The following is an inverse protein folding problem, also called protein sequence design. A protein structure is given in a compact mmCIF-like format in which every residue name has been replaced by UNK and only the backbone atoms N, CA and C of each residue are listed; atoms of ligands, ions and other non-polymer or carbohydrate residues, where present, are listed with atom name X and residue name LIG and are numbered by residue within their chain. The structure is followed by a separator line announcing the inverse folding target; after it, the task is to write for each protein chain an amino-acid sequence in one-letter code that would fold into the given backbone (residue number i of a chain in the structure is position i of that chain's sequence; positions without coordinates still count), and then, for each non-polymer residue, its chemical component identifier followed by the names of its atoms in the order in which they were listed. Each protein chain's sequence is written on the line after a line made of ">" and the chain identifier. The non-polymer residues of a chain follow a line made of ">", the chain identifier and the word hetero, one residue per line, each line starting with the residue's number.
data_IF_757117047709
#
_entry.id   IF_757117047709
#
_cell.length_a   1.000
_cell.length_b   1.000
_cell.length_c   1.000
_cell.angle_alpha   90.00
_cell.angle_beta   90.00
_cell.angle_gamma   90.00
#
_symmetry.space_group_name_H-M   'P 1'
#
loop_
_entity.id
_entity.type
_entity.pdbx_description
1 polymer ?
#
# COMPACT_ATOMS: atom_id res chain seq x y z
N UNK A 1 2.45 -20.38 9.66
CA UNK A 1 2.24 -20.01 10.65
C UNK A 1 2.20 -18.72 10.01
N UNK A 2 2.85 -17.97 9.28
CA UNK A 2 2.76 -16.50 8.41
C UNK A 2 1.25 -16.38 8.07
N UNK A 3 0.93 -17.27 7.61
CA UNK A 3 -0.46 -17.28 6.52
C UNK A 3 -1.34 -16.99 7.60
N UNK A 4 -1.23 -17.71 8.93
CA UNK A 4 -2.47 -17.57 9.90
C UNK A 4 -2.26 -16.83 10.42
N UNK A 5 -0.71 -15.87 10.80
CA UNK A 5 -0.66 -14.64 11.38
C UNK A 5 -1.23 -13.28 11.11
N UNK A 6 -0.76 -12.91 9.80
CA UNK A 6 -1.36 -12.07 8.50
C UNK A 6 -3.25 -12.32 8.42
N UNK A 7 -4.01 -13.79 8.53
CA UNK A 7 -5.29 -13.51 8.40
C UNK A 7 -5.65 -13.02 10.20
N UNK A 8 -5.06 -13.42 11.13
CA UNK A 8 -5.58 -12.88 12.56
C UNK A 8 -5.00 -11.67 12.45
N UNK A 9 -4.52 -11.02 11.91
CA UNK A 9 -3.79 -9.11 11.98
C UNK A 9 -5.17 -8.95 11.35
N UNK A 10 -4.77 -9.20 10.36
CA UNK A 10 -6.52 -8.25 9.40
C UNK A 10 -8.27 -8.40 9.89
N UNK A 11 -8.37 -9.64 10.73
CA UNK A 11 -9.91 -9.58 11.31
C UNK A 11 -9.31 -9.25 12.47
N UNK A 12 -8.13 -8.76 13.71
CA UNK A 12 -7.92 -8.34 14.41
C UNK A 12 -8.00 -6.49 13.95
N UNK A 13 -7.59 -6.03 13.22
CA UNK A 13 -8.56 -4.52 12.70
C UNK A 13 -9.24 -4.44 12.04
N UNK A 14 -10.23 -5.41 11.84
CA UNK A 14 -11.84 -5.23 12.17
C UNK A 14 -12.52 -5.25 13.25
N UNK A 15 -12.13 -6.24 14.15
CA UNK A 15 -12.60 -6.46 15.03
C UNK A 15 -12.36 -5.16 16.19
N UNK A 16 -11.33 -4.76 16.46
CA UNK A 16 -10.96 -3.04 16.53
C UNK A 16 -11.64 -1.93 16.60
N UNK A 17 -12.18 -2.06 14.83
CA UNK A 17 -12.46 -1.12 14.59
C UNK A 17 -14.26 -0.96 15.13
N UNK A 18 -14.87 -2.38 14.72
CA UNK A 18 -15.95 -2.44 15.49
C UNK A 18 -16.13 -1.77 17.00
N UNK A 19 -15.22 -3.03 17.36
CA UNK A 19 -14.96 -2.68 19.14
C UNK A 19 -14.99 -1.17 19.62
N UNK A 20 -14.18 -0.35 19.14
CA UNK A 20 -13.85 0.83 19.52
C UNK A 20 -14.59 2.04 18.89
N UNK A 21 -15.86 1.25 17.60
CA UNK A 21 -16.69 2.15 17.03
C UNK A 21 -17.76 1.97 18.36
N UNK A 22 -18.03 1.03 18.91
CA UNK A 22 -19.34 0.40 19.97
C UNK A 22 -18.76 1.52 21.29
N UNK A 23 -17.51 1.49 21.52
CA UNK A 23 -17.57 2.03 22.96
C UNK A 23 -17.66 3.85 22.79
N UNK A 24 -17.82 4.36 21.34
CA UNK A 24 -17.76 5.35 21.16
C UNK A 24 -19.61 5.81 21.03
N UNK A 25 -20.12 4.64 20.37
CA UNK A 25 -21.29 4.84 20.63
C UNK A 25 -22.18 4.83 21.76
N UNK A 26 -21.78 3.95 22.24
CA UNK A 26 -21.82 3.46 23.86
C UNK A 26 -21.76 4.73 25.23
N UNK A 27 -20.70 5.23 24.68
CA UNK A 27 -19.98 6.30 25.59
C UNK A 27 -20.70 7.98 25.27
N UNK A 28 -21.30 7.71 23.99
CA UNK A 28 -21.58 8.59 22.93
C UNK A 28 -22.96 9.34 23.99
N UNK A 29 -23.99 8.62 24.73
CA UNK A 29 -24.64 8.29 25.34
C UNK A 29 -24.75 9.73 26.89
N UNK A 30 -23.80 9.57 27.18
CA UNK A 30 -23.21 10.00 28.33
C UNK A 30 -22.56 10.92 28.39
N UNK A 31 -21.34 11.15 26.76
CA UNK A 31 -20.27 12.49 26.36
C UNK A 31 -20.71 12.32 25.08
N UNK A 32 -21.32 12.94 24.35
CA UNK A 32 -21.79 12.95 23.33
C UNK A 32 -20.81 13.83 21.95
N UNK A 33 -20.19 14.76 23.10
CA UNK A 33 -18.84 16.02 22.72
C UNK A 33 -17.98 15.71 22.24
N UNK A 34 -17.30 14.56 22.78
CA UNK A 34 -16.21 13.59 23.18
C UNK A 34 -16.06 12.82 22.06
N UNK A 35 -17.01 12.53 21.06
CA UNK A 35 -16.64 11.91 19.72
C UNK A 35 -16.48 12.90 18.80
N UNK A 36 -16.54 14.30 18.78
CA UNK A 36 -16.30 15.08 17.67
C UNK A 36 -14.85 15.89 17.90
N UNK A 37 -14.46 15.68 19.27
CA UNK A 37 -13.44 15.92 20.06
C UNK A 37 -11.97 15.19 19.56
N UNK A 38 -12.31 13.74 20.29
CA UNK A 38 -11.06 12.78 19.21
C UNK A 38 -11.43 12.07 18.97
N UNK A 39 -10.80 12.25 17.52
CA UNK A 39 -11.14 11.56 16.29
C UNK A 39 -10.52 10.63 15.94
N UNK A 40 -9.22 10.00 16.70
CA UNK A 40 -8.72 8.27 17.04
C UNK A 40 -9.27 7.53 17.83
N UNK A 41 -9.48 6.48 17.96
CA UNK A 41 -10.49 5.79 18.23
C UNK A 41 -9.69 5.22 19.55
N UNK A 42 -8.14 4.59 19.26
CA UNK A 42 -7.24 4.54 20.77
C UNK A 42 -6.96 5.34 21.62
N UNK A 43 -7.28 6.45 21.69
CA UNK A 43 -7.14 7.78 22.28
C UNK A 43 -8.44 7.72 23.10
N UNK A 44 -9.63 8.02 22.45
CA UNK A 44 -10.55 7.68 22.97
C UNK A 44 -10.77 6.70 23.81
N UNK A 45 -10.97 5.89 23.42
CA UNK A 45 -10.58 4.68 24.37
C UNK A 45 -9.81 4.83 25.95
N UNK A 46 -9.13 5.51 25.60
CA UNK A 46 -7.87 5.39 26.68
C UNK A 46 -8.79 6.91 27.71
N UNK A 47 -9.01 7.90 26.49
CA UNK A 47 -9.98 8.76 27.63
C UNK A 47 -10.75 8.56 28.38
N UNK A 48 -11.70 7.69 28.06
CA UNK A 48 -12.84 7.20 28.46
C UNK A 48 -12.44 6.34 29.83
N UNK A 49 -11.39 5.60 29.92
CA UNK A 49 -10.91 4.77 30.34
C UNK A 49 -10.39 5.57 32.00
N UNK A 50 -9.91 6.01 31.62
CA UNK A 50 -9.47 7.60 32.53
C UNK A 50 -10.29 8.55 33.26
N UNK A 51 -11.28 8.65 32.47
CA UNK A 51 -12.24 10.07 33.18
C UNK A 51 -13.40 9.68 33.55
N UNK A 52 -14.20 7.83 33.23
CA UNK A 52 -14.92 7.32 33.84
C UNK A 52 -16.45 8.16 34.09
N UNK A 53 -16.83 9.18 34.63
CA UNK A 53 -17.55 9.77 35.22
C UNK A 53 -17.57 11.47 34.33
N UNK A 54 -17.90 11.79 33.66
CA UNK A 54 -17.85 13.20 33.38
C UNK A 54 -17.28 14.41 34.55
N UNK A 55 -17.98 14.00 35.73
CA UNK A 55 -17.66 15.04 36.88
C UNK A 55 -16.05 15.02 37.11
N UNK A 56 -15.36 13.73 36.77
CA UNK A 56 -14.08 13.62 36.99
C UNK A 56 -12.97 14.16 36.07
N UNK A 57 -13.79 14.65 34.82
CA UNK A 57 -12.78 15.47 33.53
C UNK A 57 -11.89 16.68 34.44
N UNK A 58 -12.32 17.22 35.38
CA UNK A 58 -11.94 18.52 35.41
C UNK A 58 -10.48 18.49 36.55
N UNK A 59 -10.75 17.42 37.32
CA UNK A 59 -9.26 17.05 38.45
C UNK A 59 -8.45 16.19 37.73
N UNK A 60 -8.78 15.34 36.47
CA UNK A 60 -7.77 14.85 35.50
C UNK A 60 -6.90 15.25 34.59
N UNK A 61 -5.61 14.67 34.43
CA UNK A 61 -4.38 15.20 33.38
C UNK A 61 -4.30 14.05 32.72
N UNK A 62 -5.15 14.97 31.56
CA UNK A 62 -5.28 14.04 30.10
C UNK A 62 -3.37 14.63 28.97
N UNK A 63 -2.60 14.68 29.73
CA UNK A 63 -1.55 15.13 29.13
C UNK A 63 -0.90 13.59 28.28
N UNK A 64 -0.64 12.92 28.95
CA UNK A 64 -0.15 11.76 28.52
C UNK A 64 -0.89 11.32 27.03
N UNK A 65 -2.28 11.60 26.80
CA UNK A 65 -2.75 10.56 26.20
C UNK A 65 -3.28 11.69 25.00
N UNK A 66 -3.95 12.72 25.49
CA UNK A 66 -4.41 14.08 24.13
C UNK A 66 -2.93 15.76 24.30
N UNK A 67 -3.53 15.74 22.75
CA UNK A 67 -2.32 17.45 23.09
C UNK A 67 -2.81 18.12 24.20
N UNK A 68 -2.30 19.43 24.38
CA UNK A 68 -3.11 19.88 25.55
C UNK A 68 -3.91 20.83 24.57
N UNK A 69 -4.33 21.44 23.14
CA UNK A 69 -5.01 21.81 22.82
C UNK A 69 -6.82 21.38 22.60
N UNK A 70 -6.45 19.74 22.38
CA UNK A 70 -7.91 18.65 22.74
C UNK A 70 -7.77 18.63 24.18
N UNK A 71 -7.51 18.39 24.78
CA UNK A 71 -7.27 18.46 26.20
C UNK A 71 -8.25 20.09 27.31
N UNK A 72 -8.05 20.72 26.81
CA UNK A 72 -8.99 22.15 27.15
C UNK A 72 -9.87 22.03 26.47
N UNK A 73 -9.94 21.34 24.99
CA UNK A 73 -11.72 22.08 24.81
C UNK A 73 -12.15 20.38 25.42
N UNK A 74 -11.83 19.48 25.42
CA UNK A 74 -12.63 18.37 26.52
C UNK A 74 -13.24 18.83 28.00
N UNK A 75 -12.20 19.66 28.49
CA UNK A 75 -12.44 19.91 29.57
C UNK A 75 -13.82 21.05 29.82
N UNK A 76 -13.89 22.00 28.62
CA UNK A 76 -14.57 22.57 28.98
C UNK A 76 -15.72 22.38 28.05
N UNK A 77 -15.80 21.06 27.07
CA UNK A 77 -17.17 20.49 26.51
C UNK A 77 -17.65 19.14 27.78
N UNK A 78 -16.56 18.76 29.18
CA UNK A 78 -17.36 18.42 30.03
C UNK A 78 -18.39 19.33 30.88
N UNK A 79 -18.01 20.25 30.64
CA UNK A 79 -19.01 21.17 31.72
C UNK A 79 -20.44 21.57 31.02
N UNK A 80 -20.31 21.40 29.81
CA UNK A 80 -21.27 22.44 29.15
C UNK A 80 -22.04 20.93 28.17
N UNK A 81 -21.25 19.99 28.41
CA UNK A 81 -22.01 18.58 28.30
C UNK A 81 -23.42 18.25 27.96
N UNK A 82 -24.72 18.02 27.10
CA UNK A 82 -25.85 18.20 27.45
C UNK A 82 -25.96 16.05 27.51
N UNK A 83 -25.28 15.49 27.83
CA UNK A 83 -25.04 13.97 28.10
C UNK A 83 -26.10 12.81 29.14
N UNK A 84 -26.72 12.22 28.97
CA UNK A 84 -27.48 11.77 30.23
C UNK A 84 -26.40 10.94 30.83
N UNK A 85 -26.79 10.69 32.48
CA UNK A 85 -25.96 10.23 33.69
C UNK A 85 -26.31 8.99 33.25
N UNK A 86 -25.20 7.76 33.75
CA UNK A 86 -25.00 7.18 33.58
C UNK A 86 -24.97 6.14 35.04
N UNK A 87 -25.39 4.71 34.98
CA UNK A 87 -25.14 4.36 36.62
C UNK A 87 -23.78 3.68 36.56
N UNK A 88 -23.25 3.40 37.52
CA UNK A 88 -21.79 3.21 37.61
C UNK A 88 -21.52 1.46 37.62
N UNK A 89 -22.69 1.31 37.45
CA UNK A 89 -22.68 -0.58 36.58
C UNK A 89 -22.45 -0.41 35.20
N UNK A 90 -23.04 0.20 34.50
CA UNK A 90 -23.01 0.62 33.40
C UNK A 90 -21.27 1.33 33.24
N UNK A 91 -21.10 2.65 33.64
CA UNK A 91 -19.72 2.67 33.46
C UNK A 91 -18.52 1.56 34.00
N UNK A 92 -18.56 0.97 34.69
CA UNK A 92 -17.63 -0.46 34.63
C UNK A 92 -17.76 -1.12 33.51
N UNK A 93 -18.86 -1.68 33.18
CA UNK A 93 -18.77 -2.27 31.94
C UNK A 93 -18.41 -1.36 30.61
N UNK A 94 -18.63 -0.49 30.47
CA UNK A 94 -17.58 0.42 29.65
C UNK A 94 -16.18 0.54 29.52
N UNK A 95 -15.65 0.60 31.23
CA UNK A 95 -14.20 0.99 31.37
C UNK A 95 -13.83 -1.01 30.86
N UNK A 96 -14.49 -1.68 31.17
CA UNK A 96 -13.80 -3.31 30.67
C UNK A 96 -13.70 -3.27 29.58
N UNK A 97 -14.79 -2.88 28.23
CA UNK A 97 -14.66 -2.82 27.14
C UNK A 97 -13.62 -1.73 26.83
N UNK A 98 -13.30 -0.77 27.14
CA UNK A 98 -12.36 -0.06 26.82
C UNK A 98 -10.65 -0.91 26.80
N UNK A 99 -10.80 -1.60 28.27
CA UNK A 99 -9.39 -2.36 28.49
C UNK A 99 -9.24 -3.27 27.72
N UNK A 100 -10.87 -4.33 26.78
CA UNK A 100 -10.43 -5.32 26.11
C UNK A 100 -9.93 -4.65 24.92
N UNK A 101 -10.32 -3.29 23.92
CA UNK A 101 -9.56 -2.26 22.74
C UNK A 101 -8.31 -1.98 22.88
N UNK A 102 -7.80 -1.82 24.36
CA UNK A 102 -6.37 -1.49 24.57
C UNK A 102 -5.32 -3.18 24.26
N UNK A 103 -6.14 -4.25 25.47
CA UNK A 103 -5.29 -4.95 25.02
C UNK A 103 -5.04 -5.91 23.76
N UNK A 104 -6.31 -5.64 23.01
CA UNK A 104 -6.39 -5.87 21.67
C UNK A 104 -5.60 -5.18 20.74
N UNK A 105 -5.33 -3.61 20.92
CA UNK A 105 -4.54 -3.07 20.57
C UNK A 105 -2.80 -3.28 20.40
N UNK A 106 -2.43 -3.56 22.13
CA UNK A 106 -1.53 -3.98 22.14
C UNK A 106 -0.59 -5.71 21.74
N UNK A 107 -1.82 -6.47 21.37
CA UNK A 107 -1.93 -7.68 20.90
C UNK A 107 -1.58 -7.73 19.61
N UNK A 108 -1.83 -6.77 18.77
CA UNK A 108 -1.95 -6.47 17.60
C UNK A 108 -0.63 -6.20 16.87
N UNK A 109 -0.17 -5.00 18.30
CA UNK A 109 1.08 -4.79 17.77
C UNK A 109 2.48 -5.39 17.97
N UNK A 110 2.13 -6.66 18.89
CA UNK A 110 3.38 -7.62 19.15
C UNK A 110 3.16 -8.82 17.89
N UNK A 111 1.96 -8.52 17.65
CA UNK A 111 1.34 -9.60 16.32
C UNK A 111 2.42 -9.25 15.51
N UNK A 112 2.01 -7.98 14.97
CA UNK A 112 3.05 -7.55 13.91
C UNK A 112 4.42 -7.48 13.96
N UNK A 113 5.07 -7.41 15.35
CA UNK A 113 6.49 -7.28 15.28
C UNK A 113 6.99 -9.29 15.19
N UNK A 114 6.07 -9.91 15.82
CA UNK A 114 6.35 -11.50 15.80
C UNK A 114 6.51 -11.74 13.90
N UNK A 115 4.95 -11.08 13.18
CA UNK A 115 5.30 -11.41 11.77
C UNK A 115 6.70 -10.70 10.91
N UNK A 116 7.24 -9.71 11.55
CA UNK A 116 8.11 -8.44 11.01
C UNK A 116 9.05 -9.67 11.57
N UNK A 117 9.97 -10.44 12.53
CA UNK A 117 10.82 -11.16 12.89
C UNK A 117 10.77 -12.57 11.90
N UNK A 118 9.65 -13.03 11.75
CA UNK A 118 9.55 -14.12 11.12
C UNK A 118 9.90 -14.03 9.68
N UNK A 119 9.03 -13.13 8.92
CA UNK A 119 9.14 -12.79 7.34
C UNK A 119 10.14 -12.52 7.07
N UNK A 120 11.38 -11.91 7.99
CA UNK A 120 13.01 -11.69 8.01
C UNK A 120 13.13 -13.24 7.63
N UNK A 121 13.14 -14.00 8.38
CA UNK A 121 13.76 -15.31 8.61
C UNK A 121 13.30 -16.10 7.06
N UNK A 122 11.98 -15.86 6.63
CA UNK A 122 11.49 -16.71 5.35
C UNK A 122 11.71 -16.23 4.05
N UNK A 123 11.29 -14.77 4.17
CA UNK A 123 11.70 -14.03 2.91
C UNK A 123 12.56 -13.21 2.98
N UNK A 124 13.91 -12.97 2.86
CA UNK A 124 14.74 -11.43 3.19
C UNK A 124 14.11 -10.85 1.96
N UNK A 125 14.71 -11.64 1.00
CA UNK A 125 14.67 -10.75 -0.21
C UNK A 125 13.23 -10.17 -0.60
N UNK A 126 11.55 -10.69 -0.36
CA UNK A 126 10.64 -10.40 -0.66
C UNK A 126 10.42 -9.00 0.13
N UNK A 127 10.97 -9.44 1.35
CA UNK A 127 10.52 -8.42 2.36
C UNK A 127 11.49 -6.81 2.43
N UNK A 128 12.47 -7.05 1.81
CA UNK A 128 13.44 -6.46 1.14
C UNK A 128 12.87 -4.79 0.00
N UNK A 129 12.05 -5.62 -0.69
CA UNK A 129 11.04 -5.45 -2.15
C UNK A 129 10.01 -4.73 -1.78
N UNK A 130 9.13 -5.39 -1.03
CA UNK A 130 7.42 -4.55 -0.79
C UNK A 130 7.43 -4.77 0.77
N UNK A 131 8.19 -5.00 1.79
CA UNK A 131 7.90 -4.69 3.03
C UNK A 131 6.95 -6.00 3.27
N UNK A 132 6.94 -6.31 4.93
CA UNK A 132 6.43 -7.09 5.40
C UNK A 132 4.88 -7.48 5.01
N UNK A 133 4.58 -6.94 5.38
CA UNK A 133 2.67 -6.59 5.41
C UNK A 133 2.35 -7.03 4.39
N UNK A 134 2.67 -6.55 3.25
CA UNK A 134 2.19 -6.95 1.47
C UNK A 134 2.87 -8.36 1.79
N UNK A 135 4.46 -9.03 1.59
CA UNK A 135 4.90 -9.86 1.61
C UNK A 135 4.01 -11.22 2.25
N UNK A 136 3.72 -10.45 2.69
CA UNK A 136 2.84 -11.59 3.94
C UNK A 136 1.83 -11.92 3.50
N UNK A 137 0.44 -10.72 2.67
CA UNK A 137 -0.23 -11.13 2.07
C UNK A 137 -0.59 -12.10 0.61
N UNK A 138 1.05 -11.17 0.16
CA UNK A 138 1.30 -12.56 -1.30
C UNK A 138 1.07 -13.81 -1.06
N UNK A 139 2.32 -13.94 0.35
CA UNK A 139 2.35 -15.76 0.67
C UNK A 139 1.08 -16.01 1.41
N UNK A 140 -0.25 -15.58 1.76
CA UNK A 140 -1.05 -16.06 2.03
C UNK A 140 -1.71 -15.79 1.06
N UNK A 141 -2.23 -15.48 -0.04
CA UNK A 141 -2.86 -15.60 -1.05
C UNK A 141 -2.64 -16.95 -1.84
N UNK A 142 -1.23 -16.19 -2.18
CA UNK A 142 -0.06 -18.19 -2.57
C UNK A 142 -0.64 -19.40 -1.94
N UNK A 143 -0.71 -19.19 -0.81
CA UNK A 143 -1.14 -20.62 -0.03
C UNK A 143 0.14 -21.24 0.68
N UNK A 144 1.34 -21.14 -0.12
CA UNK A 144 2.45 -21.23 0.79
C UNK A 144 3.48 -20.77 -0.35
N UNK A 145 5.24 -20.44 0.25
CA UNK A 145 6.28 -19.67 -0.64
C UNK A 145 6.25 -20.50 -1.31
N UNK A 146 6.45 -21.81 -1.65
CA UNK A 146 6.76 -22.93 -2.73
C UNK A 146 5.69 -22.39 -3.67
N UNK A 147 4.56 -22.25 -3.74
CA UNK A 147 3.79 -22.07 -4.32
C UNK A 147 3.44 -20.76 -5.03
N UNK A 148 3.91 -19.87 -4.29
CA UNK A 148 4.06 -18.35 -4.99
C UNK A 148 5.18 -18.86 -5.45
N UNK A 149 6.30 -18.91 -5.49
CA UNK A 149 7.49 -19.36 -6.27
C UNK A 149 7.35 -19.65 -7.73
N UNK A 150 6.37 -20.73 -7.51
CA UNK A 150 6.00 -21.25 -8.87
C UNK A 150 5.15 -20.17 -10.10
N UNK A 151 4.43 -19.33 -9.55
CA UNK A 151 4.10 -18.54 -10.03
C UNK A 151 4.72 -17.19 -11.31
N UNK A 152 4.41 -16.86 -12.39
CA UNK A 152 4.67 -15.64 -12.90
C UNK A 152 5.11 -14.69 -12.29
N UNK A 153 5.57 -13.68 -13.12
CA UNK A 153 5.72 -12.03 -11.99
C UNK A 153 4.47 -11.47 -12.90
N UNK A 154 3.47 -11.88 -14.00
CA UNK A 154 2.20 -11.12 -13.92
C UNK A 154 1.05 -11.51 -13.06
N UNK A 155 0.81 -12.83 -12.87
CA UNK A 155 -0.03 -13.08 -12.08
C UNK A 155 0.13 -12.73 -10.36
N UNK A 156 1.81 -12.36 -10.20
CA UNK A 156 2.50 -11.74 -9.15
C UNK A 156 1.47 -10.02 -9.00
N UNK A 157 1.54 -9.81 -10.12
CA UNK A 157 1.48 -8.38 -10.66
C UNK A 157 0.02 -8.01 -10.10
N UNK A 158 -1.11 -9.06 -10.39
CA UNK A 158 -2.30 -9.04 -10.29
C UNK A 158 -3.29 -9.49 -9.12
N UNK A 159 -2.33 -10.42 -8.20
CA UNK A 159 -2.64 -11.03 -7.34
C UNK A 159 -3.79 -10.40 -6.24
N UNK A 160 -5.02 -10.56 -5.60
CA UNK A 160 -5.91 -10.17 -4.87
C UNK A 160 -7.24 -9.29 -5.75
N UNK A 161 -6.71 -9.26 -7.08
CA UNK A 161 -7.29 -8.13 -7.52
C UNK A 161 -8.43 -10.08 -9.07
N UNK A 162 -8.15 -11.05 -8.83
CA UNK A 162 -8.78 -11.94 -9.84
C UNK A 162 -10.06 -11.95 -9.88
N UNK A 163 -10.83 -11.44 -9.03
CA UNK A 163 -12.41 -11.37 -9.20
C UNK A 163 -12.97 -9.97 -10.39
N UNK A 164 -12.25 -8.82 -10.12
CA UNK A 164 -12.29 -8.04 -11.19
C UNK A 164 -11.11 -8.19 -12.46
N UNK A 165 -10.58 -8.90 -12.39
CA UNK A 165 -9.82 -10.02 -13.50
C UNK A 165 -10.63 -10.05 -14.47
N UNK A 166 -11.60 -11.85 -13.40
CA UNK A 166 -12.22 -12.56 -14.71
C UNK A 166 -13.42 -11.64 -14.59
N UNK A 167 -13.99 -10.56 -14.22
CA UNK A 167 -15.17 -10.09 -14.82
C UNK A 167 -14.68 -9.31 -16.17
N UNK A 168 -13.41 -8.52 -16.14
CA UNK A 168 -13.34 -7.63 -16.82
C UNK A 168 -13.17 -8.64 -18.42
N UNK A 169 -11.69 -9.60 -18.04
CA UNK A 169 -11.84 -11.22 -19.44
C UNK A 169 -13.57 -11.48 -19.95
N UNK A 170 -14.48 -11.44 -18.83
CA UNK A 170 -16.07 -11.90 -19.24
C UNK A 170 -16.26 -10.87 -20.13
N UNK A 171 -16.14 -9.81 -20.16
CA UNK A 171 -16.55 -8.14 -20.61
C UNK A 171 -15.91 -7.96 -21.50
N UNK A 172 -15.17 -7.91 -21.80
CA UNK A 172 -14.04 -7.76 -22.89
C UNK A 172 -14.06 -5.82 -22.39
N UNK A 173 -13.54 -5.48 -21.01
CA UNK A 173 -13.42 -4.97 -20.66
C UNK A 173 -11.66 -4.33 -20.18
N UNK A 174 -10.79 -3.55 -19.71
CA UNK A 174 -9.99 -3.73 -19.10
C UNK A 174 -9.82 -4.20 -17.92
N UNK A 175 -8.16 -4.92 -18.21
CA UNK A 175 -7.54 -5.46 -17.23
C UNK A 175 -7.30 -4.93 -15.97
N UNK A 176 -7.21 -5.13 -14.41
CA UNK A 176 -6.72 -4.50 -13.57
C UNK A 176 -5.09 -4.53 -13.64
N UNK A 177 -5.05 -3.55 -13.66
CA UNK A 177 -3.26 -2.96 -13.72
C UNK A 177 -2.16 -3.59 -12.38
N UNK A 178 -2.71 -3.78 -10.93
CA UNK A 178 -2.05 -4.37 -9.86
C UNK A 178 -3.21 -5.00 -8.62
N UNK A 179 -2.67 -5.60 -7.95
CA UNK A 179 -3.36 -6.18 -7.10
C UNK A 179 -2.75 -5.86 -5.48
N UNK A 180 -2.81 -6.75 -4.90
CA UNK A 180 -1.81 -6.13 -3.71
C UNK A 180 -0.50 -5.55 -3.26
N UNK A 181 0.18 -6.17 -4.20
CA UNK A 181 1.48 -4.94 -4.57
C UNK A 181 1.31 -3.70 -4.92
N UNK A 182 -0.21 -2.79 -5.21
CA UNK A 182 -0.30 -1.85 -4.97
C UNK A 182 0.53 -0.97 -3.70
N UNK A 183 0.08 -2.04 -2.47
CA UNK A 183 0.17 -1.19 -1.03
C UNK A 183 1.49 -1.46 -1.02
N UNK A 184 2.57 -1.45 -1.66
CA UNK A 184 4.06 -1.93 -1.57
C UNK A 184 4.74 -0.09 -1.42
N UNK A 185 5.10 0.29 -0.52
CA UNK A 185 6.33 1.54 -0.26
C UNK A 185 6.41 2.24 -1.87
N UNK A 186 6.78 1.44 -2.84
CA UNK A 186 7.72 1.77 -4.10
C UNK A 186 6.58 2.47 -5.01
N UNK A 187 5.67 1.83 -4.92
CA UNK A 187 4.58 2.11 -5.81
C UNK A 187 3.25 3.30 -5.04
N UNK A 188 3.88 3.22 -4.15
CA UNK A 188 2.68 4.39 -3.17
C UNK A 188 3.65 5.59 -3.39
N UNK A 189 4.73 5.59 -3.94
CA UNK A 189 5.58 6.78 -3.73
C UNK A 189 5.41 7.06 -5.96
N UNK A 190 5.36 6.23 -6.45
CA UNK A 190 5.39 6.86 -7.62
C UNK A 190 3.92 7.47 -8.33
N UNK A 191 4.11 8.33 -9.07
CA UNK A 191 3.48 9.50 -9.87
C UNK A 191 2.16 8.44 -10.35
N UNK A 192 0.77 8.34 -10.64
CA UNK A 192 -0.24 7.56 -11.01
C UNK A 192 -0.33 7.17 -12.16
N UNK A 193 0.37 8.15 -13.49
CA UNK A 193 0.80 7.14 -14.51
C UNK A 193 1.91 6.38 -14.59
N UNK A 194 2.61 6.32 -13.56
CA UNK A 194 3.93 5.38 -13.84
C UNK A 194 3.83 4.11 -13.31
N UNK A 195 2.95 4.06 -12.00
CA UNK A 195 2.78 3.22 -10.88
C UNK A 195 2.24 1.66 -12.01
N UNK A 196 1.53 2.14 -12.91
CA UNK A 196 1.50 0.27 -13.78
C UNK A 196 2.87 0.18 -14.30
N UNK A 197 3.50 0.71 -14.68
CA UNK A 197 4.95 0.28 -15.06
C UNK A 197 6.02 0.13 -14.00
N UNK A 198 6.09 0.47 -12.97
CA UNK A 198 6.72 0.25 -11.86
C UNK A 198 5.92 -0.73 -11.07
N UNK A 199 4.61 -1.34 -11.43
CA UNK A 199 4.35 -2.46 -10.52
C UNK A 199 4.77 -3.90 -11.48
N UNK A 200 4.54 -3.51 -12.75
CA UNK A 200 4.68 -4.77 -13.12
C UNK A 200 6.49 -5.02 -13.72
N UNK A 201 7.20 -4.22 -13.25
CA UNK A 201 8.96 -3.81 -12.79
C UNK A 201 8.95 -4.87 -11.46
N UNK A 202 8.12 -4.52 -10.54
CA UNK A 202 8.38 -4.74 -8.98
C UNK A 202 7.55 -6.15 -8.87
N UNK A 203 6.62 -6.23 -9.62
CA UNK A 203 6.23 -8.08 -9.77
C UNK A 203 7.15 -8.62 -10.18
N UNK A 204 8.16 -8.66 -11.14
CA UNK A 204 8.59 -9.09 -12.21
C UNK A 204 10.08 -9.99 -11.33
N UNK A 205 10.69 -8.89 -10.69
CA UNK A 205 11.74 -8.56 -9.47
C UNK A 205 11.43 -9.56 -8.23
N UNK A 206 10.29 -9.20 -7.84
CA UNK A 206 9.44 -9.79 -6.54
C UNK A 206 9.34 -11.62 -6.93
N UNK A 207 9.16 -11.94 -7.77
CA UNK A 207 9.02 -13.23 -8.12
C UNK A 207 10.05 -13.79 -8.47
N UNK A 208 11.42 -13.34 -8.68
CA UNK A 208 13.03 -13.63 -8.91
C UNK A 208 13.07 -13.64 -7.23
N UNK A 209 12.97 -12.77 -6.57
CA UNK A 209 13.14 -12.87 -5.39
C UNK A 209 12.40 -13.56 -4.10
N UNK A 210 11.53 -14.12 -4.54
CA UNK A 210 10.68 -15.36 -3.85
C UNK A 210 11.07 -16.76 -4.59
N UNK A 211 11.34 -16.70 -5.77
CA UNK A 211 11.77 -18.04 -5.82
C UNK A 211 13.33 -18.27 -5.90
N UNK A 212 14.48 -17.04 -5.08
CA UNK A 212 15.56 -17.09 -4.54
C UNK A 212 15.50 -17.80 -2.65
N UNK A 213 14.44 -16.63 -2.47
CA UNK A 213 13.86 -17.52 -1.29
C UNK A 213 12.92 -18.61 -0.49
N UNK A 214 12.82 -19.05 -2.17
CA UNK A 214 12.04 -20.32 -1.49
C UNK A 214 13.19 -21.68 -2.26
N UNK A 215 14.23 -21.19 -3.24
CA UNK A 215 15.09 -22.58 -3.38
C UNK A 215 16.34 -22.22 -2.93
N UNK A 216 16.92 -21.18 -2.70
CA UNK A 216 18.51 -20.95 -2.12
C UNK A 216 18.63 -21.54 -0.45
N UNK A 217 19.82 -21.90 -0.24
CA UNK A 217 20.03 -22.33 1.03
C UNK A 217 20.83 -20.98 1.89
N UNK A 218 20.53 -20.13 1.62
CA UNK A 218 21.28 -18.91 2.24
C UNK A 218 20.26 -17.82 2.39
N UNK A 219 20.24 -16.88 3.57
CA UNK A 219 19.45 -16.22 3.74
C UNK A 219 20.10 -14.53 3.98
N UNK A 220 21.07 -14.46 2.63
CA UNK A 220 21.35 -13.03 2.57
C UNK A 220 19.92 -12.38 1.70
N UNK A 221 20.31 -11.43 2.28
CA UNK A 221 19.18 -9.72 1.69
C UNK A 221 19.78 -9.29 0.35
N UNK A 222 21.25 -10.07 0.00
CA UNK A 222 21.71 -9.31 -1.31
C UNK A 222 20.98 -8.76 -2.49
N UNK A 223 20.51 -9.41 -2.90
CA UNK A 223 19.83 -9.79 -4.08
C UNK A 223 18.17 -8.93 -3.67
N UNK A 224 17.67 -9.04 -2.74
CA UNK A 224 16.43 -7.93 -2.70
C UNK A 224 16.76 -6.47 -2.58
N UNK A 225 17.95 -6.09 -1.64
CA UNK A 225 18.46 -4.54 -2.10
C UNK A 225 19.17 -4.01 -3.33
N UNK A 226 19.92 -5.24 -3.75
CA UNK A 226 20.22 -5.18 -5.11
C UNK A 226 18.94 -4.76 -6.12
N UNK A 227 18.04 -5.53 -6.56
CA UNK A 227 16.69 -5.42 -6.78
C UNK A 227 16.03 -4.28 -6.71
N UNK A 228 15.71 -3.90 -5.35
CA UNK A 228 15.11 -2.10 -4.92
C UNK A 228 16.03 -1.31 -5.75
N UNK A 229 17.34 -1.27 -4.88
CA UNK A 229 17.83 -0.17 -5.44
C UNK A 229 17.94 0.25 -7.37
N UNK A 230 17.83 -0.91 -8.14
CA UNK A 230 17.61 -0.96 -9.58
C UNK A 230 16.26 -0.59 -9.79
N UNK A 231 15.20 -0.66 -8.79
CA UNK A 231 13.86 -0.24 -8.68
C UNK A 231 13.70 1.19 -8.77
N UNK A 232 14.34 1.47 -7.66
CA UNK A 232 14.47 3.09 -7.34
C UNK A 232 14.90 4.15 -8.51
N UNK A 233 16.11 3.41 -9.44
CA UNK A 233 16.67 4.36 -9.95
C UNK A 233 16.08 4.32 -11.23
N UNK A 234 14.92 3.07 -11.48
CA UNK A 234 14.12 3.10 -12.42
C UNK A 234 12.79 4.06 -12.18
N UNK A 235 12.32 3.98 -11.10
CA UNK A 235 11.41 4.99 -10.51
C UNK A 235 11.72 7.02 -10.58
N UNK A 236 12.86 7.24 -10.16
CA UNK A 236 13.59 8.31 -10.86
C UNK A 236 13.37 8.54 -12.03
N UNK A 237 14.47 7.44 -13.32
CA UNK A 237 14.19 7.62 -14.19
C UNK A 237 12.65 8.59 -14.89
N UNK A 238 11.64 7.62 -14.37
CA UNK A 238 10.46 7.68 -14.95
C UNK A 238 10.16 8.63 -14.38
N UNK A 239 10.03 9.74 -13.10
CA UNK A 239 10.03 10.53 -12.45
C UNK A 239 10.60 12.01 -13.43
N UNK A 240 11.61 11.58 -13.92
CA UNK A 240 12.23 12.85 -14.84
C UNK A 240 13.40 13.60 -14.16
N UNK A 241 13.00 13.44 -12.18
CA UNK A 241 14.68 14.00 -11.76
C UNK A 241 16.19 13.53 -12.34
N UNK A 242 16.11 14.05 -12.92
CA UNK A 242 17.38 13.70 -14.17
C UNK A 242 17.66 12.49 -15.54
N UNK A 243 17.04 13.49 -16.29
CA UNK A 243 17.80 13.24 -17.49
C UNK A 243 17.27 14.49 -18.23
N UNK A 244 17.81 15.65 -18.51
CA UNK A 244 17.24 16.72 -19.68
C UNK A 244 17.99 16.01 -20.89
N UNK A 245 16.65 15.23 -21.69
CA UNK A 245 17.07 14.68 -22.80
C UNK A 245 15.84 15.06 -23.58
N UNK A 246 16.20 16.30 -24.41
CA UNK A 246 16.25 17.05 -25.09
C UNK A 246 15.52 16.39 -26.64
N UNK A 247 14.60 15.11 -26.47
CA UNK A 247 13.85 14.26 -27.05
C UNK A 247 12.62 14.41 -27.69
N UNK A 248 12.21 15.94 -28.19
CA UNK A 248 10.85 15.74 -29.04
C UNK A 248 10.39 16.42 -29.27
N UNK A 249 11.03 18.03 -29.12
CA UNK A 249 10.58 19.10 -29.95
C UNK A 249 11.34 19.19 -30.90
N UNK A 250 10.26 19.96 -32.53
CA UNK A 250 10.82 19.94 -33.36
C UNK A 250 12.00 19.27 -34.15
N UNK A 251 11.48 18.20 -34.95
CA UNK A 251 11.26 17.69 -36.12
C UNK A 251 9.62 17.42 -36.98
N UNK A 252 9.44 18.14 -37.37
CA UNK A 252 7.93 18.24 -38.02
C UNK A 252 7.30 16.92 -39.10
N UNK A 253 6.20 16.48 -38.42
CA UNK A 253 6.05 15.08 -38.85
C UNK A 253 5.48 15.34 -40.66
N UNK A 254 6.63 14.76 -41.75
CA UNK A 254 6.60 14.99 -43.07
C UNK A 254 4.96 14.53 -43.32
N UNK A 255 4.83 15.40 -43.66
CA UNK A 255 2.85 15.25 -45.16
C UNK A 255 3.03 14.26 -45.45
N UNK A 256 2.53 13.16 -45.02
CA UNK A 256 2.35 11.49 -45.64
C UNK A 256 1.18 12.50 -47.18
N UNK A 257 1.16 12.36 -48.03
CA UNK A 257 1.07 13.54 -49.46
C UNK A 257 0.29 11.83 -49.51
N UNK A 258 -1.43 11.91 -49.92
CA UNK A 258 -2.13 10.17 -50.30
C UNK A 258 -1.42 10.22 -51.83
N UNK A 259 -0.97 9.58 -52.13
CA UNK A 259 -0.59 8.50 -53.73
C UNK A 259 -1.94 8.73 -54.60
N UNK A 260 -2.03 9.87 -55.35
CA UNK A 260 -2.99 9.93 -56.36
C UNK A 260 -2.69 8.94 -57.76
N UNK A 261 -3.78 8.32 -57.85
CA UNK A 261 -2.91 7.32 -58.41
C UNK A 261 -4.18 7.49 -59.67
N UNK A 262 -3.26 8.55 -60.44
CA UNK A 262 -3.25 8.72 -62.05
C UNK A 262 -2.91 9.59 -62.73
N UNK A 263 -1.87 9.40 -63.48
CA UNK A 263 -1.46 9.96 -64.77
C UNK A 263 -0.36 9.26 -65.88
N UNK A 264 -0.88 8.63 -66.69
CA UNK A 264 -0.16 7.94 -67.79
C UNK A 264 0.13 9.05 -68.42
N UNK A 265 1.68 8.94 -68.72
CA UNK A 265 2.26 10.47 -69.48
C UNK A 265 3.84 9.68 -69.99
N UNK A 266 4.67 9.53 -70.89
CA UNK A 266 5.77 8.54 -71.24
C UNK A 266 7.07 9.78 -70.78
N UNK A 267 7.92 9.59 -71.09
CA UNK A 267 9.16 9.94 -71.06
C UNK A 267 10.36 9.52 -69.78
N UNK A 268 11.09 8.73 -71.20
CA UNK A 268 12.33 7.95 -70.27
C UNK A 268 13.47 9.27 -69.97
N UNK A 269 14.58 9.21 -69.21
CA UNK A 269 16.14 9.81 -69.28
C UNK A 269 16.26 9.46 -68.09
N UNK A 270 17.20 7.88 -67.77
CA UNK A 270 19.02 8.50 -67.62
C UNK A 270 19.07 8.94 -66.00
N UNK A 271 19.64 7.65 -65.47
CA UNK A 271 20.60 7.61 -64.07
C UNK A 271 21.72 7.94 -64.83
N UNK A 272 22.57 8.74 -63.92
CA UNK A 272 24.19 8.83 -63.71
C UNK A 272 25.13 7.81 -62.75
N UNK A 273 25.24 7.24 -63.24
CA UNK A 273 26.61 6.11 -62.29
C UNK A 273 27.62 7.22 -61.95
N UNK A 274 27.92 7.19 -60.71
CA UNK A 274 29.26 7.70 -60.17
C UNK A 274 29.84 6.53 -60.07
N UNK A 275 31.22 6.04 -61.33
CA UNK A 275 31.85 5.76 -60.81
C UNK A 275 33.20 6.31 -60.04
N UNK A 276 33.68 6.04 -58.57
CA UNK A 276 35.13 6.49 -58.16
C UNK A 276 36.09 5.31 -58.00
N UNK A 277 36.50 5.44 -58.61
CA UNK A 277 37.61 4.77 -58.83
C UNK A 277 38.40 4.34 -57.46
N UNK A 278 39.32 2.94 -57.50
CA UNK A 278 40.11 2.52 -56.69
C UNK A 278 41.23 3.14 -57.14
N UNK A 279 42.36 3.58 -56.15
CA UNK A 279 43.96 3.94 -56.46
C UNK A 279 44.69 3.69 -55.11
N UNK A 280 45.09 2.14 -55.22
CA UNK A 280 46.49 2.01 -54.25
C UNK A 280 47.64 2.97 -54.16
N UNK A 281 48.18 3.29 -53.38
CA UNK A 281 49.49 3.04 -52.71
C UNK A 281 49.42 3.95 -51.32
#
# INVERSE_FOLDING_TARGET
>A
MIIQAIGLLDDLDKELNTYAMRVREWYGWHFPELTKIVADNIHYAKAVKMMGNRVNAVNLDFSEILPEDVEAELKEAAVISMGTEVNDLDLSNIRELCDQVLALSEYRAQLYDYLKSRMNTIAPNLTALVGELVGARLIAHGGSLMNLAKQPGSTIQILGAEKALFRALKTKHATPKYGLIYHASLIGQAAPKHKGKISRSLAAKSALAIRYDALADGDDNSMGLESRIKLETRLRVLEGKELGRSAGSTKGKPKIEAYEKDRKGGGALITPAKIISRMLH
#
